data_IF_259464168735
#
_entry.id   IF_259464168735
#
_cell.length_a   1.000
_cell.length_b   1.000
_cell.length_c   1.000
_cell.angle_alpha   90.00
_cell.angle_beta   90.00
_cell.angle_gamma   90.00
#
_symmetry.space_group_name_H-M   'P 1'
#
loop_
_entity.id
_entity.type
_entity.pdbx_description
1 polymer ?
#
# COMPACT_ATOMS: atom_id res chain seq x y z
N UNK A 1 7.27 -8.65 19.77
CA UNK A 1 8.01 -9.53 20.65
C UNK A 1 6.67 -9.63 21.46
N UNK A 2 6.12 -10.74 22.38
CA UNK A 2 5.38 -10.72 23.43
C UNK A 2 5.86 -10.12 24.93
N UNK A 3 4.79 -9.56 25.37
CA UNK A 3 5.28 -8.68 26.41
C UNK A 3 6.11 -9.15 27.46
N UNK A 4 5.78 -10.62 27.92
CA UNK A 4 6.98 -11.38 28.85
C UNK A 4 8.09 -11.49 28.64
N UNK A 5 8.49 -11.42 27.03
CA UNK A 5 10.03 -11.39 26.56
C UNK A 5 10.54 -10.39 26.94
N UNK A 6 9.73 -9.12 26.25
CA UNK A 6 9.94 -7.86 26.36
C UNK A 6 10.79 -7.63 27.51
N UNK A 7 10.12 -8.01 29.18
CA UNK A 7 9.87 -8.19 30.48
C UNK A 7 11.06 -8.27 30.52
N UNK A 8 11.53 -9.84 30.35
CA UNK A 8 12.98 -10.34 30.28
C UNK A 8 14.15 -9.68 29.79
N UNK A 9 13.89 -9.16 28.49
CA UNK A 9 15.17 -8.60 28.13
C UNK A 9 15.24 -7.37 28.67
N UNK A 10 14.44 -6.52 29.30
CA UNK A 10 14.54 -5.53 30.37
C UNK A 10 15.49 -5.37 31.65
N UNK A 11 14.91 -6.67 32.02
CA UNK A 11 15.35 -7.45 33.39
C UNK A 11 16.92 -7.94 33.32
N UNK A 12 17.11 -8.46 31.79
CA UNK A 12 18.52 -9.12 31.89
C UNK A 12 19.86 -8.06 31.56
N UNK A 13 19.43 -7.08 30.49
CA UNK A 13 20.16 -6.41 29.93
C UNK A 13 20.09 -5.13 30.70
N UNK A 14 19.12 -4.46 31.15
CA UNK A 14 18.92 -3.49 31.79
C UNK A 14 18.85 -2.86 33.37
N UNK A 15 18.63 -4.63 33.60
CA UNK A 15 18.36 -4.29 35.52
C UNK A 15 16.80 -3.76 35.53
N UNK A 16 15.83 -3.37 34.83
CA UNK A 16 14.87 -3.29 34.43
C UNK A 16 13.39 -4.03 34.28
N UNK A 17 13.12 -3.91 35.49
CA UNK A 17 11.69 -5.28 35.66
C UNK A 17 10.13 -4.48 35.72
N UNK A 18 9.74 -3.98 34.42
CA UNK A 18 8.59 -3.77 34.10
C UNK A 18 7.27 -5.19 34.31
N UNK A 19 6.47 -5.03 34.79
CA UNK A 19 5.27 -6.14 34.75
C UNK A 19 4.79 -5.99 33.30
N UNK A 20 4.18 -6.79 32.50
CA UNK A 20 3.83 -7.08 31.79
C UNK A 20 2.49 -6.07 31.34
N UNK A 21 1.51 -6.07 32.25
CA UNK A 21 0.81 -4.35 32.67
C UNK A 21 1.10 -3.16 32.18
N UNK A 22 2.31 -3.13 32.62
CA UNK A 22 3.40 -1.67 32.68
C UNK A 22 3.72 -1.32 31.50
N UNK A 23 4.21 -2.56 30.54
CA UNK A 23 4.27 -2.21 29.58
C UNK A 23 2.96 -2.47 28.55
N UNK A 24 1.83 -2.64 28.62
CA UNK A 24 0.75 -2.15 28.24
C UNK A 24 0.08 -0.89 28.78
N UNK A 25 0.20 -0.26 30.00
CA UNK A 25 -0.31 1.12 29.83
C UNK A 25 0.80 2.22 29.32
N UNK A 26 2.06 1.41 28.96
CA UNK A 26 2.71 2.55 28.14
C UNK A 26 2.96 2.37 26.56
N UNK A 27 1.84 1.48 26.05
CA UNK A 27 1.71 1.23 25.16
C UNK A 27 0.71 1.88 24.52
N UNK A 28 -0.74 2.01 25.55
CA UNK A 28 -1.93 2.73 25.75
C UNK A 28 -1.69 4.28 26.10
N UNK A 29 -0.54 4.66 26.98
CA UNK A 29 -0.55 6.08 27.06
C UNK A 29 0.28 6.34 25.28
N UNK A 30 1.42 5.90 25.09
CA UNK A 30 2.12 6.29 23.39
C UNK A 30 0.60 6.26 22.45
N UNK A 31 -0.15 5.38 22.52
CA UNK A 31 -1.02 5.70 21.86
C UNK A 31 -2.07 6.58 21.84
N UNK A 32 -2.27 7.40 23.04
CA UNK A 32 -3.03 8.46 23.48
C UNK A 32 -2.22 9.49 22.82
N UNK A 33 -0.86 9.83 23.38
CA UNK A 33 -0.14 10.98 23.03
C UNK A 33 0.25 11.01 21.43
N UNK A 34 -0.19 10.11 20.56
CA UNK A 34 0.33 9.54 19.01
C UNK A 34 -0.89 10.69 18.01
N UNK A 35 -2.55 10.86 18.75
CA UNK A 35 -3.43 10.99 18.41
C UNK A 35 -3.32 12.59 17.25
N UNK A 36 -2.64 13.43 18.10
CA UNK A 36 -3.01 14.83 17.54
C UNK A 36 -1.81 14.88 16.02
N UNK A 37 -0.70 13.57 16.25
CA UNK A 37 0.12 13.74 14.90
C UNK A 37 -0.28 12.86 14.18
N UNK A 38 -1.29 11.66 14.37
CA UNK A 38 -1.83 10.50 13.57
C UNK A 38 -3.14 11.63 13.09
N UNK A 39 -4.09 12.60 13.17
CA UNK A 39 -5.11 13.74 12.68
C UNK A 39 -3.94 14.23 11.56
N UNK A 40 -2.93 14.99 12.37
CA UNK A 40 -2.00 15.59 11.21
C UNK A 40 -1.77 15.03 10.00
N UNK A 41 -1.01 13.27 10.17
CA UNK A 41 -0.79 12.77 9.07
C UNK A 41 -1.89 12.31 8.21
N UNK A 42 -2.82 12.43 8.64
CA UNK A 42 -4.26 12.10 7.79
C UNK A 42 -4.51 13.14 6.83
N UNK A 43 -4.58 14.52 7.79
CA UNK A 43 -4.93 15.90 7.09
C UNK A 43 -3.93 15.68 5.89
N UNK A 44 -2.52 15.84 6.19
CA UNK A 44 -1.52 15.58 5.12
C UNK A 44 -1.73 14.80 3.91
N UNK A 45 -1.91 13.68 4.05
CA UNK A 45 -2.62 12.75 3.14
C UNK A 45 -3.63 13.48 2.46
N UNK A 46 -4.89 13.56 3.14
CA UNK A 46 -6.16 14.37 2.04
C UNK A 46 -5.75 15.30 1.45
N UNK A 47 -4.53 16.24 1.76
CA UNK A 47 -4.25 17.38 1.06
C UNK A 47 -3.28 17.01 0.01
N UNK A 48 -3.32 15.60 -0.20
CA UNK A 48 -1.87 15.43 -1.08
C UNK A 48 -2.60 15.00 -2.65
N UNK A 49 -1.27 15.27 -3.65
CA UNK A 49 -2.10 14.93 -5.13
C UNK A 49 -1.76 13.88 -5.21
N UNK A 50 -0.97 13.13 -4.47
CA UNK A 50 -0.68 11.38 -5.00
C UNK A 50 -0.76 10.82 -4.06
N UNK A 51 -1.81 10.03 -3.64
CA UNK A 51 -1.77 9.02 -2.70
C UNK A 51 -1.47 7.16 -3.13
N UNK A 52 -0.95 6.83 -2.63
CA UNK A 52 -0.79 5.06 -2.88
C UNK A 52 -1.65 4.50 -1.77
N UNK A 53 -3.00 3.43 -1.99
CA UNK A 53 -3.40 2.60 -1.47
C UNK A 53 -3.02 1.26 -1.60
N UNK A 54 -2.90 0.13 -0.37
CA UNK A 54 -2.97 -0.55 -0.35
C UNK A 54 -3.89 -1.55 0.91
N UNK A 55 -3.84 -2.63 1.29
CA UNK A 55 -4.69 -3.41 2.23
C UNK A 55 -3.91 -4.75 2.65
N UNK A 56 -4.07 -5.45 3.95
CA UNK A 56 -4.00 -6.47 4.06
C UNK A 56 -5.05 -7.08 5.41
N UNK A 57 -5.47 -8.25 5.14
CA UNK A 57 -6.26 -9.36 6.08
C UNK A 57 -5.09 -9.24 6.98
N UNK A 58 -6.04 -9.21 8.29
CA UNK A 58 -5.26 -9.29 9.91
C UNK A 58 -6.49 -9.86 10.47
N UNK A 59 -6.23 -10.96 11.43
CA UNK A 59 -6.95 -11.62 12.17
C UNK A 59 -7.22 -10.70 13.79
N UNK A 60 -8.02 -10.00 14.15
CA UNK A 60 -7.98 -9.10 15.90
C UNK A 60 -9.05 -10.07 16.15
N UNK A 61 -8.90 -10.50 17.19
CA UNK A 61 -10.02 -11.52 18.34
C UNK A 61 -10.84 -12.49 17.42
N UNK A 62 -10.11 -13.45 16.80
CA UNK A 62 -10.86 -14.33 15.81
C UNK A 62 -11.71 -13.75 14.83
N UNK A 63 -11.57 -12.34 14.55
CA UNK A 63 -12.87 -11.98 13.51
C UNK A 63 -11.62 -11.27 11.98
N UNK A 64 -11.88 -11.62 10.87
CA UNK A 64 -11.30 -11.11 10.04
C UNK A 64 -11.49 -9.54 9.53
N UNK A 65 -10.51 -8.80 10.03
CA UNK A 65 -10.52 -7.37 9.83
C UNK A 65 -9.08 -7.13 8.75
N UNK A 66 -9.16 -6.22 8.03
CA UNK A 66 -8.26 -5.42 7.33
C UNK A 66 -7.25 -3.81 7.91
N UNK A 67 -6.23 -4.39 7.59
CA UNK A 67 -4.98 -3.59 7.44
C UNK A 67 -4.98 -2.10 6.40
N UNK A 68 -5.33 -1.28 6.21
CA UNK A 68 -5.17 -0.43 5.22
C UNK A 68 -4.03 0.47 5.64
N UNK A 69 -3.33 0.75 4.17
CA UNK A 69 -2.04 1.95 4.19
C UNK A 69 -2.76 3.11 3.16
N UNK A 70 -2.30 4.24 3.62
CA UNK A 70 -2.56 5.12 2.51
C UNK A 70 -1.13 5.74 2.94
N UNK A 71 -0.50 6.25 1.87
CA UNK A 71 0.83 6.86 1.61
C UNK A 71 1.29 7.67 0.46
N UNK A 72 2.12 8.58 1.10
CA UNK A 72 2.65 9.88 0.19
C UNK A 72 4.10 9.31 0.25
N UNK A 73 5.00 10.47 -0.54
CA UNK A 73 6.21 10.13 -0.48
C UNK A 73 6.75 11.00 0.99
N UNK A 74 6.01 11.73 1.57
CA UNK A 74 6.42 12.13 2.95
C UNK A 74 5.42 11.48 4.38
N UNK A 75 4.42 10.56 4.32
CA UNK A 75 2.98 10.44 4.76
C UNK A 75 3.08 8.87 4.36
N UNK A 76 2.56 8.45 6.10
CA UNK A 76 1.94 6.77 5.82
C UNK A 76 1.00 7.20 7.24
N UNK A 77 0.02 6.47 6.85
CA UNK A 77 -1.17 6.17 7.79
C UNK A 77 -1.48 4.85 7.46
N UNK A 78 -1.47 4.26 8.73
CA UNK A 78 -1.86 2.38 8.58
C UNK A 78 -3.16 2.92 9.30
N UNK A 79 -4.30 2.23 9.26
CA UNK A 79 -5.51 2.27 9.94
C UNK A 79 -5.94 0.72 9.79
N UNK A 80 -7.08 0.10 10.75
CA UNK A 80 -7.95 -0.75 10.63
C UNK A 80 -9.24 -0.66 10.04
N UNK A 81 -10.08 -1.69 9.53
CA UNK A 81 -11.54 -1.68 8.94
C UNK A 81 -12.05 -3.16 8.88
N UNK A 82 -13.39 -3.09 9.40
CA UNK A 82 -13.98 -4.59 9.43
C UNK A 82 -14.58 -5.14 7.79
N UNK A 83 -13.64 -4.43 6.47
CA UNK A 83 -13.58 -5.05 5.40
C UNK A 83 -12.86 -4.35 4.52
N UNK A 84 -12.98 -4.65 3.11
CA UNK A 84 -12.11 -4.39 2.21
C UNK A 84 -13.15 -4.02 0.72
N UNK A 85 -13.81 -3.01 1.03
CA UNK A 85 -14.80 -2.47 0.03
C UNK A 85 -14.52 -1.25 0.01
N UNK A 86 -14.73 -0.32 -0.97
CA UNK A 86 -14.76 1.44 -1.07
C UNK A 86 -15.37 1.92 0.05
N UNK A 87 -16.13 1.48 0.76
CA UNK A 87 -17.00 2.16 1.97
C UNK A 87 -15.51 2.46 2.88
N UNK A 88 -14.61 1.91 3.36
CA UNK A 88 -13.77 2.15 4.44
C UNK A 88 -13.05 3.39 3.97
N UNK A 89 -12.11 3.52 2.58
CA UNK A 89 -11.82 4.50 1.87
C UNK A 89 -12.98 6.09 2.28
N UNK A 90 -14.15 5.79 1.65
CA UNK A 90 -14.82 6.82 1.67
C UNK A 90 -15.15 7.31 2.80
N UNK A 91 -15.15 6.17 4.11
CA UNK A 91 -15.68 6.46 5.30
C UNK A 91 -14.29 7.49 6.32
N UNK A 92 -13.06 6.84 5.17
CA UNK A 92 -11.51 7.46 5.89
C UNK A 92 -11.27 8.66 5.57
N UNK A 93 -11.73 9.12 4.45
CA UNK A 93 -11.45 10.36 3.09
C UNK A 93 -11.87 11.11 2.88
N UNK A 94 -13.45 10.62 2.83
CA UNK A 94 -14.66 11.58 2.14
C UNK A 94 -14.41 11.87 0.72
N UNK A 95 -14.78 13.49 0.28
CA UNK A 95 -14.77 13.75 -0.78
C UNK A 95 -12.98 14.65 -0.97
N UNK A 96 -11.80 13.90 -0.13
CA UNK A 96 -10.67 13.98 -0.02
C UNK A 96 -10.35 13.63 -1.40
N UNK A 97 -10.63 12.64 -1.62
CA UNK A 97 -10.71 11.11 -2.78
C UNK A 97 -10.60 11.89 -3.82
N UNK A 98 -11.64 12.76 -4.24
CA UNK A 98 -11.91 13.04 -5.56
C UNK A 98 -10.84 14.40 -6.06
N UNK A 99 -9.87 14.60 -5.02
CA UNK A 99 -9.08 15.73 -5.20
C UNK A 99 -7.83 14.91 -5.42
N UNK A 100 -7.30 13.81 -5.18
CA UNK A 100 -5.75 13.40 -5.30
C UNK A 100 -5.91 11.97 -6.56
N UNK A 101 -4.55 12.09 -7.45
CA UNK A 101 -4.72 10.46 -7.82
C UNK A 101 -4.14 9.63 -7.13
N UNK A 102 -4.84 8.35 -7.07
CA UNK A 102 -4.71 7.20 -6.41
C UNK A 102 -3.89 6.11 -7.19
N UNK A 103 -2.99 5.73 -6.49
CA UNK A 103 -1.99 4.64 -6.80
C UNK A 103 -1.96 3.35 -6.14
N UNK A 104 -2.71 2.12 -6.79
CA UNK A 104 -3.13 1.13 -6.32
C UNK A 104 -2.96 0.34 -6.85
N UNK A 105 -3.64 -1.34 -6.63
CA UNK A 105 -3.25 -3.09 -7.94
C UNK A 105 -4.94 -2.64 -8.31
N UNK A 106 -4.75 -3.57 -8.56
CA UNK A 106 -6.55 -3.95 -9.51
C UNK A 106 -7.60 -4.25 -8.99
N UNK A 107 -7.51 -4.38 -7.36
CA UNK A 107 -8.53 -4.50 -6.26
C UNK A 107 -9.79 -3.66 -6.80
N UNK A 108 -11.26 -4.64 -6.92
CA UNK A 108 -12.14 -3.86 -7.08
C UNK A 108 -12.76 -2.93 -6.13
N UNK A 109 -12.62 -2.50 -5.43
CA UNK A 109 -13.18 -1.29 -4.69
C UNK A 109 -12.30 -0.22 -4.74
N UNK A 110 -11.17 0.16 -5.94
CA UNK A 110 -10.33 1.18 -5.96
C UNK A 110 -11.40 1.82 -7.04
N UNK A 111 -11.88 0.77 -8.12
CA UNK A 111 -12.81 1.12 -9.31
C UNK A 111 -14.42 1.79 -8.88
N UNK A 112 -14.77 1.43 -7.75
CA UNK A 112 -15.44 1.74 -7.22
C UNK A 112 -15.69 3.11 -6.49
N UNK A 113 -14.23 3.86 -6.75
CA UNK A 113 -14.33 5.05 -5.65
C UNK A 113 -14.11 6.23 -7.37
N UNK A 114 -14.33 7.58 -6.93
CA UNK A 114 -14.22 8.81 -7.84
C UNK A 114 -12.76 9.28 -6.93
N UNK A 115 -11.71 8.81 -7.96
CA UNK A 115 -10.53 9.50 -7.83
C UNK A 115 -10.47 11.14 -8.45
N UNK A 116 -9.63 11.59 -8.62
CA UNK A 116 -9.29 13.16 -9.70
C UNK A 116 -8.56 12.04 -10.80
N UNK A 117 -7.62 11.02 -10.57
CA UNK A 117 -7.22 10.49 -11.72
C UNK A 117 -6.62 9.13 -10.82
N UNK A 118 -6.49 7.65 -11.61
CA UNK A 118 -5.83 6.43 -10.94
C UNK A 118 -4.65 5.99 -11.80
N UNK A 119 -3.74 5.39 -11.13
CA UNK A 119 -2.58 4.85 -11.34
C UNK A 119 -2.96 3.57 -10.55
N UNK A 120 -2.41 2.05 -11.83
CA UNK A 120 -2.69 0.67 -11.86
C UNK A 120 -1.13 0.48 -11.50
N UNK A 121 -0.60 0.02 -10.21
CA UNK A 121 0.71 -0.28 -10.21
C UNK A 121 1.07 -1.35 -11.28
N UNK A 122 2.59 -0.97 -12.19
CA UNK A 122 2.82 -1.74 -13.14
C UNK A 122 3.63 -2.93 -12.78
N UNK A 123 4.44 -3.29 -11.10
CA UNK A 123 4.60 -4.24 -11.08
C UNK A 123 3.79 -5.47 -10.51
N UNK A 124 2.69 -4.73 -10.47
CA UNK A 124 1.68 -6.03 -9.77
C UNK A 124 1.43 -6.60 -11.51
N UNK A 125 0.97 -6.17 -12.39
CA UNK A 125 0.96 -6.26 -13.66
C UNK A 125 1.86 -7.08 -14.19
N UNK A 126 3.24 -6.54 -13.86
CA UNK A 126 4.20 -7.26 -14.73
C UNK A 126 4.51 -8.42 -14.40
N UNK A 127 4.37 -8.84 -12.76
CA UNK A 127 3.93 -9.92 -12.16
C UNK A 127 3.50 -11.25 -12.43
N UNK A 128 1.96 -10.64 -12.82
CA UNK A 128 1.27 -11.64 -13.35
C UNK A 128 0.61 -12.17 -14.93
N UNK A 129 1.92 -10.97 -15.84
CA UNK A 129 2.10 -11.44 -17.13
C UNK A 129 3.49 -12.19 -17.11
N UNK A 130 4.55 -12.12 -16.35
CA UNK A 130 5.80 -13.21 -15.73
C UNK A 130 4.82 -14.70 -15.96
N UNK A 131 4.09 -14.55 -14.17
CA UNK A 131 3.68 -15.78 -14.11
C UNK A 131 2.62 -16.59 -15.57
N UNK A 132 2.16 -15.67 -16.32
CA UNK A 132 1.43 -16.39 -17.66
C UNK A 132 2.38 -17.06 -18.49
N UNK A 133 3.61 -16.31 -18.69
CA UNK A 133 4.60 -16.80 -18.87
C UNK A 133 4.97 -17.74 -18.90
N UNK A 134 5.50 -18.23 -17.73
CA UNK A 134 6.01 -19.13 -16.81
C UNK A 134 5.07 -20.52 -17.37
N UNK A 135 3.41 -20.18 -17.27
CA UNK A 135 2.75 -20.94 -17.45
C UNK A 135 2.61 -21.92 -18.41
N UNK A 136 2.96 -21.06 -19.58
CA UNK A 136 2.71 -21.84 -21.30
C UNK A 136 4.00 -21.67 -22.05
N UNK A 137 4.68 -22.36 -22.59
CA UNK A 137 5.46 -22.35 -23.06
C UNK A 137 5.18 -22.13 -24.76
N UNK A 138 5.81 -21.24 -25.64
CA UNK A 138 5.36 -21.24 -27.35
C UNK A 138 4.22 -20.33 -27.26
N UNK A 139 3.96 -19.25 -26.46
CA UNK A 139 3.13 -18.09 -26.22
C UNK A 139 4.24 -16.79 -26.11
N UNK A 140 3.89 -16.08 -26.57
CA UNK A 140 4.77 -14.73 -26.93
C UNK A 140 3.61 -13.39 -26.19
N UNK A 141 2.32 -13.48 -25.97
CA UNK A 141 1.32 -12.62 -25.87
C UNK A 141 1.73 -11.26 -24.37
N UNK A 142 1.66 -12.46 -23.11
CA UNK A 142 2.23 -12.08 -22.08
C UNK A 142 3.60 -10.89 -22.14
N UNK A 143 4.35 -11.88 -22.80
CA UNK A 143 6.06 -11.29 -22.89
C UNK A 143 5.66 -10.30 -23.66
N UNK A 144 5.28 -10.07 -24.50
CA UNK A 144 4.98 -8.71 -25.70
C UNK A 144 4.45 -7.28 -24.93
N UNK A 145 3.06 -8.40 -24.06
CA UNK A 145 2.53 -6.68 -23.03
C UNK A 145 3.40 -6.32 -21.89
N UNK A 146 4.48 -7.30 -21.31
CA UNK A 146 5.31 -7.05 -20.54
C UNK A 146 6.55 -6.27 -21.03
N UNK A 147 6.86 -6.58 -22.38
CA UNK A 147 7.80 -5.54 -22.81
C UNK A 147 7.26 -4.17 -23.18
N UNK A 148 6.27 -4.05 -23.59
CA UNK A 148 5.47 -2.94 -23.65
C UNK A 148 5.72 -2.19 -22.22
N UNK A 149 5.29 -2.35 -20.95
CA UNK A 149 5.02 -2.01 -19.81
C UNK A 149 6.65 -1.47 -19.45
N UNK A 150 7.62 -2.50 -19.68
CA UNK A 150 9.30 -2.22 -19.48
C UNK A 150 9.40 -0.88 -20.01
N UNK A 151 8.92 -1.13 -21.47
CA UNK A 151 9.68 0.21 -22.45
C UNK A 151 8.59 1.53 -21.94
N UNK A 152 7.91 1.89 -21.20
CA UNK A 152 7.16 2.65 -20.39
C UNK A 152 7.89 2.98 -19.76
N UNK A 153 8.23 2.13 -18.51
CA UNK A 153 8.81 2.62 -17.26
C UNK A 153 9.93 3.05 -17.73
N UNK A 154 10.76 2.36 -18.68
CA UNK A 154 11.81 3.06 -18.94
C UNK A 154 12.12 4.33 -19.59
N UNK A 155 11.06 4.84 -20.82
CA UNK A 155 11.08 5.62 -21.13
C UNK A 155 10.64 6.98 -20.04
N UNK A 156 9.91 6.75 -19.11
CA UNK A 156 9.85 7.59 -17.46
C UNK A 156 10.80 7.70 -17.28
N UNK A 157 11.54 6.62 -16.71
CA UNK A 157 12.67 6.73 -16.09
C UNK A 157 13.78 7.81 -17.01
N UNK A 158 14.12 7.69 -18.47
CA UNK A 158 15.13 7.94 -19.23
C UNK A 158 14.71 9.83 -19.34
N UNK A 159 13.53 10.17 -18.89
CA UNK A 159 12.91 11.18 -18.97
C UNK A 159 11.99 11.63 -17.66
N UNK A 160 12.45 11.74 -16.90
CA UNK A 160 11.66 11.52 -15.44
C UNK A 160 10.99 12.95 -14.74
N UNK A 161 11.31 13.95 -15.62
CA UNK A 161 10.37 15.36 -15.41
C UNK A 161 9.76 15.98 -16.86
N UNK A 162 9.73 14.97 -17.98
CA UNK A 162 8.98 15.22 -19.41
C UNK A 162 7.46 14.66 -19.03
N UNK A 163 6.13 15.06 -20.14
CA UNK A 163 4.74 15.28 -20.04
C UNK A 163 5.06 14.32 -21.21
N UNK A 164 4.58 12.98 -21.26
CA UNK A 164 4.86 11.85 -22.19
C UNK A 164 3.45 11.70 -22.36
N UNK A 165 3.25 12.06 -23.99
CA UNK A 165 1.19 11.45 -24.45
C UNK A 165 1.71 10.34 -23.87
N UNK A 166 0.51 9.40 -23.69
CA UNK A 166 0.02 8.25 -23.16
C UNK A 166 -0.63 7.40 -24.41
N UNK A 167 -1.24 8.93 -25.60
CA UNK A 167 -2.03 8.23 -26.46
C UNK A 167 -1.21 6.73 -27.27
N UNK A 168 0.30 6.89 -27.80
CA UNK A 168 0.76 6.01 -29.06
C UNK A 168 0.54 4.63 -27.54
N UNK A 169 1.18 5.14 -26.32
CA UNK A 169 1.16 3.52 -25.75
C UNK A 169 0.21 3.10 -24.99
N UNK A 170 -1.86 3.39 -25.18
CA UNK A 170 -2.51 2.72 -25.50
C UNK A 170 -3.05 2.36 -26.57
N UNK A 171 -2.39 2.84 -27.78
CA UNK A 171 -2.93 2.31 -28.91
C UNK A 171 -1.84 1.04 -29.21
N UNK A 172 -0.67 1.22 -28.56
CA UNK A 172 0.16 -0.47 -28.74
C UNK A 172 -0.33 -1.52 -28.21
N UNK A 173 -0.99 -0.67 -26.55
CA UNK A 173 -1.44 -1.61 -25.73
C UNK A 173 -2.85 -2.61 -26.71
N UNK A 174 -3.76 -2.04 -27.01
CA UNK A 174 -4.83 -1.84 -27.88
C UNK A 174 -4.98 -3.29 -28.91
N UNK A 175 -4.00 -2.80 -29.53
CA UNK A 175 -3.60 -3.64 -30.31
C UNK A 175 -2.66 -5.16 -29.96
N UNK A 176 -2.43 -5.22 -29.17
CA UNK A 176 -2.10 -6.23 -28.32
C UNK A 176 -3.37 -7.07 -28.00
N UNK A 177 -4.15 -6.23 -26.95
CA UNK A 177 -5.49 -6.83 -26.58
C UNK A 177 -6.51 -7.39 -27.56
N UNK A 178 -6.31 -6.85 -28.84
CA UNK A 178 -7.21 -7.36 -29.67
C UNK A 178 -6.54 -8.40 -30.28
N UNK A 179 -5.72 -9.22 -29.71
CA UNK A 179 -5.35 -10.90 -30.55
C UNK A 179 -5.98 -11.73 -29.67
N UNK A 180 -6.60 -12.27 -30.69
CA UNK A 180 -7.19 -13.63 -30.04
C UNK A 180 -6.10 -14.92 -29.68
N UNK A 181 -6.27 -15.21 -28.12
CA UNK A 181 -5.73 -15.68 -26.84
C UNK A 181 -6.69 -16.97 -26.67
N UNK A 182 -8.14 -17.45 -26.93
CA UNK A 182 -8.61 -18.52 -26.69
C UNK A 182 -8.06 -19.59 -26.49
N UNK A 183 -6.81 -20.00 -26.98
CA UNK A 183 -6.16 -21.15 -26.95
C UNK A 183 -5.17 -21.10 -25.98
N UNK A 184 -5.20 -19.86 -25.12
CA UNK A 184 -4.29 -19.84 -23.81
C UNK A 184 -4.35 -20.73 -22.71
N UNK A 185 -5.72 -20.22 -22.64
CA UNK A 185 -6.43 -20.48 -22.08
C UNK A 185 -7.14 -19.77 -20.68
N UNK A 186 -8.42 -19.83 -19.37
CA UNK A 186 -8.58 -18.96 -18.83
C UNK A 186 -8.00 -18.10 -18.10
N UNK A 187 -6.81 -18.24 -17.36
CA UNK A 187 -6.37 -17.21 -16.81
C UNK A 187 -5.60 -16.44 -17.82
N UNK A 188 -5.21 -16.94 -18.86
CA UNK A 188 -5.05 -15.63 -19.95
C UNK A 188 -6.37 -14.32 -20.31
N UNK A 189 -6.96 -14.77 -20.66
CA UNK A 189 -8.51 -14.02 -20.50
C UNK A 189 -8.92 -13.61 -19.23
N UNK A 190 -8.59 -14.31 -18.36
CA UNK A 190 -9.06 -13.44 -16.99
C UNK A 190 -8.30 -12.22 -17.08
N UNK A 191 -6.79 -12.36 -17.45
CA UNK A 191 -6.07 -10.90 -17.39
C UNK A 191 -6.26 -10.03 -18.38
N UNK A 192 -6.41 -10.58 -19.67
CA UNK A 192 -6.81 -9.52 -20.92
C UNK A 192 -8.08 -9.00 -20.16
N UNK A 193 -9.33 -9.46 -19.89
CA UNK A 193 -10.27 -8.65 -19.23
C UNK A 193 -10.18 -7.82 -18.49
N UNK A 194 -9.10 -7.86 -17.34
CA UNK A 194 -8.56 -7.47 -16.47
C UNK A 194 -7.97 -6.04 -17.13
N UNK A 195 -7.37 -6.25 -17.87
CA UNK A 195 -5.95 -5.01 -18.89
C UNK A 195 -7.48 -3.89 -19.49
N UNK A 196 -8.70 -4.70 -20.09
CA UNK A 196 -8.96 -4.08 -20.85
C UNK A 196 -10.23 -3.09 -19.72
N UNK A 197 -10.49 -3.54 -18.60
CA UNK A 197 -11.08 -2.90 -17.53
C UNK A 197 -10.14 -1.57 -17.05
N UNK A 198 -9.01 -2.04 -17.15
CA UNK A 198 -7.86 -1.11 -15.97
C UNK A 198 -7.15 0.17 -17.25
N UNK A 199 -7.45 -0.25 -18.52
CA UNK A 199 -6.76 0.51 -19.76
C UNK A 199 -6.11 1.86 -19.35
N UNK A 200 -6.97 2.87 -19.04
CA UNK A 200 -6.85 3.89 -18.94
C UNK A 200 -6.48 4.31 -18.29
N UNK A 201 -6.21 3.53 -17.13
CA UNK A 201 -5.51 3.91 -15.42
C UNK A 201 -3.84 3.16 -15.81
N UNK A 202 -3.15 2.61 -16.80
CA UNK A 202 -2.22 2.05 -16.95
C UNK A 202 -1.22 2.53 -17.12
N UNK A 203 -1.19 4.06 -17.79
CA UNK A 203 0.14 5.01 -18.18
C UNK A 203 -0.08 6.27 -17.35
N UNK A 204 -1.18 6.45 -16.79
CA UNK A 204 -0.90 7.82 -16.18
C UNK A 204 0.54 8.19 -15.49
N UNK A 205 0.86 7.45 -15.27
CA UNK A 205 2.40 8.01 -14.76
C UNK A 205 3.08 8.30 -16.30
N UNK A 206 3.30 8.33 -17.05
CA UNK A 206 3.70 8.99 -18.29
C UNK A 206 3.24 10.61 -18.10
N UNK A 207 2.19 10.73 -18.23
CA UNK A 207 1.66 12.31 -18.82
C UNK A 207 1.72 13.18 -17.15
N UNK A 208 1.78 12.16 -16.33
CA UNK A 208 2.09 13.00 -14.93
C UNK A 208 3.50 12.47 -14.16
N UNK A 209 4.90 13.24 -13.87
CA UNK A 209 5.59 13.09 -13.12
C UNK A 209 5.92 12.54 -11.89
N UNK A 210 4.54 13.32 -11.22
CA UNK A 210 4.33 12.97 -9.95
C UNK A 210 3.71 11.65 -9.34
N UNK A 211 2.88 10.92 -10.75
CA UNK A 211 2.79 9.92 -10.67
C UNK A 211 3.70 8.21 -10.70
N UNK A 212 4.00 7.90 -9.71
CA UNK A 212 5.02 6.73 -9.54
C UNK A 212 4.00 5.52 -10.50
N UNK A 213 5.15 4.81 -11.37
CA UNK A 213 4.57 3.72 -11.90
C UNK A 213 3.92 2.11 -11.22
N UNK A 214 4.49 2.35 -9.96
CA UNK A 214 4.02 1.32 -9.00
C UNK A 214 4.16 1.90 -7.82
N UNK A 215 3.18 0.77 -6.36
CA UNK A 215 2.67 1.11 -5.61
C UNK A 215 3.57 0.21 -4.39
N UNK A 216 5.01 0.20 -4.90
CA UNK A 216 5.77 -0.46 -4.34
C UNK A 216 6.33 0.41 -2.64
N UNK A 217 5.67 1.50 -2.71
CA UNK A 217 5.70 2.67 -1.22
C UNK A 217 4.53 1.86 -0.42
N UNK A 218 3.76 1.59 -0.77
CA UNK A 218 2.43 0.94 0.03
C UNK A 218 2.81 -0.69 0.90
N UNK A 219 3.28 -1.60 -0.68
CA UNK A 219 3.80 -2.47 -0.43
C UNK A 219 4.69 -2.72 0.82
N UNK A 220 5.57 -1.56 0.74
CA UNK A 220 6.87 -1.81 1.72
C UNK A 220 6.29 -1.31 3.10
N UNK A 221 5.35 -0.44 3.27
CA UNK A 221 5.03 0.04 4.73
C UNK A 221 3.62 -1.08 5.07
N UNK A 222 3.33 -1.48 4.59
CA UNK A 222 2.51 -2.60 5.09
C UNK A 222 3.22 -4.29 5.54
N UNK A 223 4.28 -4.03 4.63
CA UNK A 223 4.96 -5.62 4.61
C UNK A 223 5.44 -5.89 6.38
N UNK A 224 6.15 -4.73 6.92
CA UNK A 224 6.72 -5.25 8.73
C UNK A 224 4.97 -5.48 9.42
N UNK A 225 3.85 -5.08 9.17
CA UNK A 225 2.73 -5.74 9.32
C UNK A 225 2.67 -7.42 8.65
N UNK A 226 2.33 -7.52 7.88
CA UNK A 226 2.65 -9.06 7.25
C UNK A 226 3.48 -9.94 8.12
N UNK A 227 5.01 -8.98 8.09
CA UNK A 227 5.71 -10.00 9.13
C UNK A 227 5.33 -10.46 10.40
N UNK A 228 4.94 -9.43 11.10
CA UNK A 228 4.35 -9.90 12.49
C UNK A 228 3.32 -10.80 12.65
N UNK A 229 2.46 -10.54 11.47
CA UNK A 229 1.33 -11.20 11.64
C UNK A 229 1.67 -12.85 11.15
N UNK A 230 3.03 -13.21 10.35
CA UNK A 230 3.35 -14.71 10.16
C UNK A 230 3.65 -14.65 11.55
N UNK A 231 4.29 -13.97 12.77
CA UNK A 231 4.52 -14.20 13.71
C UNK A 231 4.17 -14.32 14.98
N UNK A 232 2.56 -14.03 14.77
CA UNK A 232 1.65 -13.86 16.19
C UNK A 232 0.51 -14.03 15.07
N UNK A 233 -0.03 -14.84 14.01
CA UNK A 233 -1.16 -15.18 13.67
C UNK A 233 -2.41 -14.23 14.25
N UNK A 234 -2.33 -13.40 14.95
CA UNK A 234 -3.50 -12.48 15.07
C UNK A 234 -2.91 -11.85 16.30
N UNK A 235 -4.24 -10.86 16.10
CA UNK A 235 -3.82 -9.67 17.40
C UNK A 235 -5.07 -10.43 18.55
N UNK A 236 -4.78 -10.38 19.31
CA UNK A 236 -5.25 -10.54 20.98
C UNK A 236 -6.38 -9.45 21.11
N UNK A 237 -6.26 -8.13 21.05
CA UNK A 237 -7.45 -7.48 20.95
C UNK A 237 -7.59 -6.04 19.90
N UNK A 238 -8.44 -5.49 19.87
CA UNK A 238 -8.82 -4.31 19.05
C UNK A 238 -7.88 -3.49 19.42
N UNK A 239 -7.62 -2.88 20.85
CA UNK A 239 -6.87 -2.03 21.30
C UNK A 239 -4.92 -2.53 20.56
N UNK A 240 -4.68 -3.53 20.75
CA UNK A 240 -3.16 -4.03 20.48
C UNK A 240 -3.04 -3.55 19.24
N UNK A 241 -4.55 -3.87 17.79
CA UNK A 241 -4.44 -4.07 16.56
C UNK A 241 -3.91 -2.20 16.46
N UNK A 242 -4.99 -1.58 16.90
CA UNK A 242 -4.93 -0.34 16.15
C UNK A 242 -3.39 0.75 17.12
N UNK A 243 -3.15 0.39 18.30
CA UNK A 243 -2.00 0.75 18.88
C UNK A 243 -0.66 0.51 17.84
N UNK A 244 -0.99 -0.58 17.65
CA UNK A 244 0.68 -1.25 16.41
C UNK A 244 0.56 0.03 15.32
N UNK A 245 -1.09 -0.18 14.26
CA UNK A 245 -1.01 0.85 13.21
C UNK A 245 0.01 1.84 13.40
N UNK A 246 -0.92 2.90 14.12
CA UNK A 246 -1.12 4.01 14.41
C UNK A 246 0.45 4.37 14.98
N UNK A 247 0.70 3.51 16.25
CA UNK A 247 2.55 3.69 16.20
C UNK A 247 3.65 3.64 15.04
N UNK A 248 3.06 2.38 14.26
CA UNK A 248 3.86 2.20 13.16
C UNK A 248 3.43 3.55 11.67
N UNK A 249 2.50 4.32 11.88
CA UNK A 249 2.24 5.33 10.70
C UNK A 249 3.34 6.42 11.62
N UNK A 250 2.96 7.01 12.55
CA UNK A 250 4.24 7.64 13.32
C UNK A 250 5.81 7.36 12.86
N UNK A 251 6.06 6.55 13.46
CA UNK A 251 7.43 5.39 12.93
C UNK A 251 7.88 5.62 11.40
N UNK A 252 7.13 5.33 10.82
CA UNK A 252 7.07 5.04 8.87
C UNK A 252 6.77 6.61 8.38
N UNK A 253 6.21 7.54 9.15
CA UNK A 253 6.68 8.60 8.69
C UNK A 253 7.66 9.71 8.83
N UNK A 254 7.96 9.31 10.21
CA UNK A 254 9.46 9.73 10.52
C UNK A 254 10.52 9.37 9.58
N UNK A 255 10.41 8.16 9.30
CA UNK A 255 11.92 7.80 8.75
C UNK A 255 11.58 8.39 7.02
N UNK A 256 10.23 8.71 6.24
CA UNK A 256 10.34 9.60 5.47
C UNK A 256 11.20 10.68 6.01
N UNK A 257 10.93 11.69 6.72
CA UNK A 257 11.83 12.86 7.59
C UNK A 257 13.22 12.47 7.83
N UNK A 258 13.83 11.64 7.49
CA UNK A 258 15.21 11.19 8.25
C UNK A 258 15.48 11.12 9.22
N UNK A 259 14.34 10.82 10.45
CA UNK A 259 14.14 10.46 11.82
C UNK A 259 13.98 9.06 12.53
N UNK A 260 14.54 8.65 13.52
CA UNK A 260 14.78 7.66 13.66
C UNK A 260 13.42 6.72 14.32
N UNK A 261 13.71 5.90 14.28
CA UNK A 261 12.01 5.07 15.41
C UNK A 261 12.08 5.18 16.44
N UNK A 262 13.44 5.61 17.26
CA UNK A 262 13.27 5.45 18.62
C UNK A 262 12.93 6.91 19.03
N UNK A 263 13.52 8.22 17.82
CA UNK A 263 13.20 9.82 18.24
C UNK A 263 11.77 9.77 18.14
N UNK A 264 11.09 9.08 17.16
CA UNK A 264 9.83 9.35 16.79
C UNK A 264 8.66 8.99 17.80
N UNK A 265 9.30 7.80 18.42
CA UNK A 265 8.52 7.28 19.99
C UNK A 265 8.48 7.56 20.89
N UNK A 266 9.81 8.47 21.37
CA UNK A 266 10.23 9.25 22.60
C UNK A 266 9.67 10.85 22.33
N UNK A 267 9.65 11.36 21.33
CA UNK A 267 8.71 12.59 21.22
C UNK A 267 7.18 12.46 21.44
N UNK A 268 6.79 11.41 21.74
CA UNK A 268 5.48 11.32 22.29
C UNK A 268 5.35 11.06 23.84
N UNK A 269 6.33 11.11 24.28
CA UNK A 269 6.35 10.94 25.93
C UNK A 269 7.26 12.60 26.32
N UNK A 270 7.62 13.35 25.42
CA UNK A 270 8.64 14.77 25.38
C UNK A 270 7.35 15.87 25.51
N UNK A 271 6.17 15.86 26.12
CA UNK A 271 4.86 16.85 26.07
C UNK A 271 4.58 17.22 27.33
#
# INVERSE_FOLDING_TARGET
>A
LPYGRIASFLREVFGLAPSEGSLVNWAREAKRNAQPAIEKIKEYIMSSSVVGFDESGCYCNKRLDWAWIAQTVYYTLLFRANGRNSKVLTDKFGDSLERMTAVTDRHSAYFALQFLNHQVCMAHLLRELQYLSELKDKQDWSDKIANLFREAIHERNSNPSAIIPKASWLERLDNLLKLNICNFGKKFETLKKGLIKCRDYIFNFLEDPMIPSDNNGSERGIRKLKIKLKNSCTFRSDFGADALLELHSIVETAKKHNKTPFNAIQALFEV
#
